data_IF_400911930075
#
_entry.id   IF_400911930075
#
_cell.length_a   1.000
_cell.length_b   1.000
_cell.length_c   1.000
_cell.angle_alpha   90.00
_cell.angle_beta   90.00
_cell.angle_gamma   90.00
#
_symmetry.space_group_name_H-M   'P 1'
#
loop_
_entity.id
_entity.type
_entity.pdbx_description
1 polymer ?
#
# COMPACT_ATOMS: atom_id res chain seq x y z
N UNK A 1 28.77 -4.98 10.73
CA UNK A 1 28.03 -3.22 10.64
C UNK A 1 28.44 -2.94 9.07
N UNK A 2 27.82 -3.06 8.51
CA UNK A 2 27.63 -2.55 6.59
C UNK A 2 25.94 -2.70 6.11
N UNK A 3 25.02 -2.25 6.54
CA UNK A 3 23.91 -1.92 6.03
C UNK A 3 23.21 -0.71 6.01
N UNK A 4 23.59 0.51 6.34
CA UNK A 4 23.48 1.93 6.10
C UNK A 4 24.67 2.63 5.27
N UNK A 5 24.52 2.40 4.37
CA UNK A 5 25.17 3.47 3.74
C UNK A 5 24.56 3.62 2.17
N UNK A 6 23.49 2.39 1.73
CA UNK A 6 23.00 2.88 0.14
C UNK A 6 21.90 3.38 0.02
N UNK A 7 21.70 4.22 1.14
CA UNK A 7 20.03 4.97 0.59
C UNK A 7 20.50 6.50 0.13
N UNK A 8 21.37 6.75 0.09
CA UNK A 8 21.76 8.44 -0.34
C UNK A 8 21.95 8.48 -2.23
N UNK A 9 22.42 6.76 -3.01
CA UNK A 9 22.93 7.02 -4.28
C UNK A 9 21.48 7.01 -5.23
N UNK A 10 20.42 6.57 -4.33
CA UNK A 10 18.89 6.82 -5.49
C UNK A 10 19.24 8.61 -6.51
N UNK A 11 19.58 9.32 -5.68
CA UNK A 11 19.27 10.80 -6.07
C UNK A 11 20.59 11.52 -6.66
N UNK A 12 21.89 10.37 -6.47
CA UNK A 12 23.21 10.95 -7.20
C UNK A 12 23.18 10.09 -8.37
N UNK A 13 22.67 10.02 -9.43
CA UNK A 13 23.35 9.13 -10.41
C UNK A 13 23.93 10.16 -11.78
N UNK A 14 24.90 10.06 -12.48
CA UNK A 14 24.68 11.20 -13.43
C UNK A 14 24.17 11.01 -14.56
N UNK A 15 23.02 10.29 -14.83
CA UNK A 15 21.84 10.60 -15.44
C UNK A 15 21.06 11.68 -15.11
N UNK A 16 21.21 12.40 -13.98
CA UNK A 16 20.23 13.70 -13.36
C UNK A 16 21.50 14.74 -13.85
N UNK A 17 22.32 14.68 -14.16
CA UNK A 17 23.64 16.01 -14.66
C UNK A 17 23.58 16.61 -15.91
N UNK A 18 22.47 16.09 -16.77
CA UNK A 18 22.34 16.04 -18.19
C UNK A 18 20.87 16.41 -18.26
N UNK A 19 20.02 17.28 -17.37
CA UNK A 19 18.75 17.78 -16.96
C UNK A 19 19.03 19.60 -17.55
N UNK A 20 19.02 19.38 -18.93
CA UNK A 20 19.02 20.92 -19.63
C UNK A 20 17.47 21.01 -19.90
N UNK A 21 17.21 22.25 -18.63
CA UNK A 21 15.85 22.50 -18.54
C UNK A 21 15.39 23.04 -20.18
N UNK A 22 14.50 22.30 -21.11
CA UNK A 22 14.09 23.18 -22.32
C UNK A 22 13.24 22.19 -23.10
N UNK A 23 12.03 22.17 -22.75
CA UNK A 23 10.84 21.74 -24.02
C UNK A 23 10.58 20.16 -23.62
N UNK A 24 9.79 19.89 -22.87
CA UNK A 24 9.57 18.68 -22.65
C UNK A 24 9.21 17.50 -23.83
N UNK A 25 9.83 16.10 -23.64
CA UNK A 25 9.65 14.87 -23.94
C UNK A 25 7.87 14.60 -23.94
N UNK A 26 6.54 14.84 -24.78
CA UNK A 26 5.51 13.86 -24.04
C UNK A 26 6.01 12.95 -23.67
N UNK A 27 4.92 12.27 -23.00
CA UNK A 27 4.75 10.62 -22.43
C UNK A 27 5.37 9.76 -23.18
N UNK A 28 4.45 9.83 -24.68
CA UNK A 28 5.22 8.99 -25.62
C UNK A 28 6.56 8.70 -26.59
N UNK A 29 7.33 9.68 -26.01
CA UNK A 29 8.56 9.85 -26.16
C UNK A 29 9.51 8.82 -25.32
N UNK A 30 9.27 8.88 -24.17
CA UNK A 30 9.70 8.23 -22.91
C UNK A 30 9.53 6.76 -23.10
N UNK A 31 8.12 6.19 -23.66
CA UNK A 31 7.86 4.82 -23.61
C UNK A 31 8.65 4.31 -25.14
N UNK A 32 9.00 5.28 -26.21
CA UNK A 32 9.87 4.88 -27.31
C UNK A 32 11.52 4.52 -27.29
N UNK A 33 11.38 5.98 -26.68
CA UNK A 33 12.97 5.21 -25.87
C UNK A 33 13.96 4.12 -24.67
N UNK A 34 12.42 4.60 -24.30
CA UNK A 34 12.37 2.96 -23.51
C UNK A 34 12.69 1.86 -24.32
N UNK A 35 12.19 1.53 -24.89
CA UNK A 35 12.64 0.46 -25.90
C UNK A 35 14.12 0.10 -26.53
N UNK A 36 14.79 0.59 -26.19
CA UNK A 36 16.22 1.06 -26.96
C UNK A 36 17.34 0.57 -25.69
N UNK A 37 17.01 0.56 -24.80
CA UNK A 37 17.97 -0.10 -23.59
C UNK A 37 18.36 -1.28 -23.71
N UNK A 38 18.19 -2.20 -24.34
CA UNK A 38 18.25 -3.51 -24.16
C UNK A 38 19.72 -3.42 -24.47
N UNK A 39 20.02 -3.45 -23.81
CA UNK A 39 22.34 -3.82 -23.73
C UNK A 39 22.14 -4.20 -22.29
N UNK A 40 22.39 -5.84 -21.90
CA UNK A 40 22.77 -6.32 -20.80
C UNK A 40 22.56 -6.61 -19.04
N UNK A 41 21.03 -6.90 -19.25
CA UNK A 41 20.66 -7.20 -17.51
C UNK A 41 20.86 -8.45 -17.47
N UNK A 42 22.12 -9.50 -17.51
CA UNK A 42 21.57 -10.70 -17.06
C UNK A 42 21.14 -11.23 -16.09
N UNK A 43 19.60 -11.85 -16.19
CA UNK A 43 18.69 -12.59 -15.12
C UNK A 43 18.25 -11.15 -14.18
N UNK A 44 17.02 -10.52 -15.08
CA UNK A 44 15.68 -10.62 -14.65
C UNK A 44 14.74 -10.26 -15.22
N UNK A 45 13.83 -11.24 -16.02
CA UNK A 45 13.18 -11.19 -16.84
C UNK A 45 11.92 -10.23 -16.40
N UNK A 46 11.26 -8.98 -16.47
CA UNK A 46 10.50 -8.68 -15.74
C UNK A 46 9.12 -9.72 -15.74
N UNK A 47 9.19 -10.20 -14.52
CA UNK A 47 7.66 -11.43 -14.16
C UNK A 47 6.93 -10.43 -13.68
N UNK A 48 6.20 -9.81 -14.44
CA UNK A 48 4.93 -8.81 -13.25
C UNK A 48 4.60 -9.72 -12.24
N UNK A 49 4.85 -9.02 -10.99
CA UNK A 49 4.63 -9.83 -10.02
C UNK A 49 3.09 -10.30 -10.20
N UNK A 50 2.87 -11.99 -10.49
CA UNK A 50 1.48 -12.31 -10.39
C UNK A 50 0.56 -12.72 -9.66
N UNK A 51 0.72 -11.36 -8.88
CA UNK A 51 -1.20 -10.88 -7.83
C UNK A 51 -2.02 -12.11 -8.45
N UNK A 52 -2.49 -13.57 -8.64
CA UNK A 52 -3.26 -14.11 -8.60
C UNK A 52 -4.26 -13.86 -7.57
N UNK A 53 -5.47 -13.81 -7.80
CA UNK A 53 -6.02 -13.76 -6.80
C UNK A 53 -7.03 -15.56 -6.29
N UNK A 54 -6.60 -15.57 -5.28
CA UNK A 54 -6.65 -17.06 -4.37
C UNK A 54 -7.71 -18.01 -4.55
N UNK A 55 -8.97 -17.00 -4.62
CA UNK A 55 -9.92 -17.61 -4.03
C UNK A 55 -10.67 -17.53 -3.07
N UNK A 56 -9.67 -17.38 -1.50
CA UNK A 56 -9.71 -17.68 -0.23
C UNK A 56 -11.03 -16.76 0.49
N UNK A 57 -11.09 -15.72 -0.23
CA UNK A 57 -11.83 -14.42 0.62
C UNK A 57 -10.78 -13.70 1.50
N UNK A 58 -9.85 -13.94 1.59
CA UNK A 58 -8.17 -13.65 2.64
C UNK A 58 -7.92 -11.99 2.18
N UNK A 59 -8.35 -11.54 3.22
CA UNK A 59 -7.86 -10.05 2.97
C UNK A 59 -7.25 -9.04 4.18
N UNK A 60 -6.15 -8.15 3.97
CA UNK A 60 -5.45 -7.88 5.34
C UNK A 60 -6.28 -6.97 5.68
N UNK A 61 -6.75 -7.43 7.12
CA UNK A 61 -7.50 -6.32 7.96
C UNK A 61 -6.59 -5.51 8.57
N UNK A 62 -6.63 -4.40 8.38
CA UNK A 62 -5.06 -3.76 8.98
C UNK A 62 -6.48 -2.94 10.36
N UNK A 63 -5.56 -2.77 11.62
CA UNK A 63 -5.72 -1.82 12.61
C UNK A 63 -4.83 -1.19 13.05
N UNK A 64 -5.42 0.31 13.35
CA UNK A 64 -4.31 1.76 13.38
C UNK A 64 -4.73 2.07 14.85
N UNK A 65 -3.84 1.45 15.96
CA UNK A 65 -3.60 1.99 17.35
C UNK A 65 -2.77 3.04 17.68
N UNK A 66 -3.68 4.22 17.56
CA UNK A 66 -3.07 5.11 18.48
C UNK A 66 -3.33 5.49 19.92
N UNK A 67 -2.68 5.14 20.34
CA UNK A 67 -2.93 4.51 21.99
C UNK A 67 -1.98 5.57 22.85
N UNK A 68 -2.04 6.74 21.91
CA UNK A 68 -1.27 8.03 22.99
C UNK A 68 -1.84 8.09 24.51
N UNK A 69 -1.56 8.32 25.58
CA UNK A 69 -2.13 8.82 26.82
C UNK A 69 -3.16 7.89 27.20
N UNK A 70 -3.41 6.89 26.52
CA UNK A 70 -4.00 5.26 27.00
C UNK A 70 -3.08 4.79 28.28
N UNK A 71 -3.49 4.27 29.49
CA UNK A 71 -3.12 3.60 30.98
C UNK A 71 -2.62 2.16 30.37
N UNK A 72 -3.28 2.22 29.31
CA UNK A 72 -3.14 0.11 28.90
C UNK A 72 -1.87 0.40 28.35
N UNK A 73 -1.36 -0.71 29.23
CA UNK A 73 0.73 -0.95 28.69
C UNK A 73 0.26 -1.56 27.75
N UNK A 74 1.33 -0.90 26.52
CA UNK A 74 1.32 -1.41 25.20
C UNK A 74 2.42 -3.18 25.54
N UNK A 75 2.33 -3.97 24.63
CA UNK A 75 2.78 -5.43 24.92
C UNK A 75 2.91 -6.75 23.79
N UNK A 76 2.12 -6.30 22.78
CA UNK A 76 2.39 -6.60 21.74
C UNK A 76 3.79 -6.24 20.40
N UNK A 77 3.78 -5.62 20.44
CA UNK A 77 4.83 -4.80 19.90
C UNK A 77 6.65 -5.20 20.33
N UNK A 78 7.23 -6.32 20.02
CA UNK A 78 7.98 -6.62 20.38
C UNK A 78 9.95 -6.23 20.47
N UNK A 79 9.50 -5.61 19.06
CA UNK A 79 10.83 -5.03 18.75
C UNK A 79 11.45 -3.70 19.17
N UNK A 80 12.28 -2.89 18.71
CA UNK A 80 12.89 -2.03 19.13
C UNK A 80 12.16 -1.06 19.54
N UNK A 81 12.27 -0.10 20.55
CA UNK A 81 11.42 0.79 20.64
C UNK A 81 12.29 2.34 20.27
N UNK A 82 11.27 3.07 20.22
CA UNK A 82 11.85 4.21 19.11
C UNK A 82 12.04 5.72 20.31
N UNK A 83 11.34 5.42 21.06
CA UNK A 83 11.59 6.25 22.81
C UNK A 83 10.73 7.45 22.39
N UNK A 84 10.05 7.55 21.84
CA UNK A 84 9.44 8.56 20.91
C UNK A 84 7.46 8.08 21.20
N UNK A 85 7.05 9.03 20.94
CA UNK A 85 5.33 8.77 20.79
C UNK A 85 5.02 7.87 20.03
N UNK A 86 5.64 7.49 19.12
CA UNK A 86 5.73 5.84 18.39
C UNK A 86 5.61 4.52 19.33
N UNK A 87 6.32 4.72 20.11
CA UNK A 87 5.66 3.37 21.20
C UNK A 87 4.63 3.47 21.82
N UNK A 88 3.94 4.01 21.62
CA UNK A 88 2.56 3.77 21.98
C UNK A 88 1.30 4.35 20.76
N UNK A 89 2.06 3.77 20.02
CA UNK A 89 1.38 3.46 18.15
C UNK A 89 1.37 2.09 17.28
N UNK A 90 0.75 1.34 17.10
CA UNK A 90 0.88 0.35 16.41
C UNK A 90 0.28 0.06 15.22
N UNK A 91 0.89 -0.28 14.52
CA UNK A 91 -0.30 -1.01 12.74
C UNK A 91 -0.21 -2.47 12.90
N UNK A 92 -1.35 -2.85 13.15
CA UNK A 92 -1.57 -4.23 13.39
C UNK A 92 -2.35 -4.81 11.38
N UNK A 93 -1.60 -5.62 10.95
CA UNK A 93 -1.82 -6.12 10.08
C UNK A 93 -2.20 -7.57 9.65
N UNK A 94 -3.10 -8.36 9.71
CA UNK A 94 -3.87 -9.82 10.09
C UNK A 94 -4.77 -10.52 8.48
N UNK A 95 -3.60 -11.17 7.52
CA UNK A 95 -4.83 -11.71 7.04
C UNK A 95 -5.90 -12.27 7.35
N UNK A 96 -7.09 -12.06 7.16
CA UNK A 96 -8.30 -13.01 7.79
C UNK A 96 -9.18 -13.15 6.67
N UNK A 97 -10.00 -14.27 6.91
CA UNK A 97 -11.33 -14.54 5.96
C UNK A 97 -12.08 -13.73 6.18
N UNK A 98 -12.49 -13.10 5.04
CA UNK A 98 -13.92 -12.08 5.16
C UNK A 98 -15.29 -12.74 5.23
N UNK A 99 -15.88 -12.60 5.96
CA UNK A 99 -17.39 -13.00 6.05
C UNK A 99 -18.46 -12.26 6.58
N UNK A 100 -19.68 -12.53 6.09
CA UNK A 100 -20.33 -11.63 6.11
C UNK A 100 -21.91 -12.59 6.51
N UNK A 101 -22.66 -12.19 7.72
CA UNK A 101 -23.43 -12.68 8.30
C UNK A 101 -24.96 -12.44 7.90
N UNK A 102 -25.63 -13.28 7.71
CA UNK A 102 -27.28 -13.60 7.27
C UNK A 102 -28.02 -12.26 7.78
N UNK A 103 -27.63 -12.06 9.05
CA UNK A 103 -28.46 -10.84 9.64
C UNK A 103 -27.89 -9.96 9.09
N UNK A 104 -26.71 -9.33 9.23
CA UNK A 104 -26.39 -8.18 8.13
C UNK A 104 -26.69 -7.85 6.84
N UNK A 105 -26.44 -8.94 6.13
CA UNK A 105 -27.55 -9.04 4.67
C UNK A 105 -28.86 -8.45 4.57
N UNK A 106 -29.49 -9.43 5.75
CA UNK A 106 -31.36 -8.89 5.88
C UNK A 106 -30.80 -7.65 6.32
N UNK A 107 -30.51 -6.97 7.39
CA UNK A 107 -30.36 -5.36 7.71
C UNK A 107 -29.72 -4.39 6.79
N UNK A 108 -28.91 -4.50 5.60
CA UNK A 108 -28.57 -4.01 4.38
C UNK A 108 -29.58 -4.03 3.14
N UNK A 109 -30.23 -4.86 3.26
CA UNK A 109 -31.58 -5.45 2.29
C UNK A 109 -32.70 -4.64 2.83
N UNK A 110 -33.04 -4.28 4.40
CA UNK A 110 -34.23 -3.68 4.61
C UNK A 110 -34.23 -1.65 4.51
N UNK A 111 -32.96 -1.52 4.93
CA UNK A 111 -32.32 -0.43 4.77
C UNK A 111 -32.12 0.52 3.15
N UNK A 112 -31.97 -0.61 2.22
CA UNK A 112 -32.03 -0.32 0.76
C UNK A 112 -33.16 -0.04 0.37
N UNK A 113 -34.58 -0.90 0.40
CA UNK A 113 -35.38 -1.03 0.17
C UNK A 113 -36.00 -0.10 0.73
N UNK A 114 -36.27 0.35 1.89
CA UNK A 114 -36.43 1.88 3.15
C UNK A 114 -35.82 2.99 2.40
N UNK A 115 -34.61 3.03 1.71
CA UNK A 115 -33.89 4.16 0.84
C UNK A 115 -34.69 4.46 -0.21
N UNK A 116 -34.93 3.59 -1.40
CA UNK A 116 -35.42 3.23 -2.15
C UNK A 116 -36.43 4.01 -2.58
N UNK A 117 -37.74 3.46 -1.79
CA UNK A 117 -38.57 3.54 -1.37
C UNK A 117 -39.13 5.28 -0.72
N UNK A 118 -37.96 5.81 -0.03
CA UNK A 118 -38.21 7.44 0.20
C UNK A 118 -37.72 8.31 -0.89
N UNK A 119 -36.93 7.59 -1.89
CA UNK A 119 -36.21 8.48 -2.77
C UNK A 119 -37.41 8.21 -3.82
N UNK A 120 -38.01 7.21 -3.81
CA UNK A 120 -39.72 7.26 -5.52
C UNK A 120 -40.21 8.29 -4.65
N UNK A 121 -40.33 8.75 -3.35
CA UNK A 121 -41.57 9.52 -3.09
C UNK A 121 -41.41 11.18 -2.90
N UNK A 122 -39.76 11.57 -2.88
CA UNK A 122 -39.48 12.58 -2.89
C UNK A 122 -39.81 13.42 -4.25
#
# INVERSE_FOLDING_TARGET
LAAVVASASAFSTPALSGLKMSAGPSRREVVQAGGAAAAVAPFLGAKAAGAEMDKKAIAPVITIFDHRGCDRITKEYQGRKANTYDDYMLVKVKGEVITVSTSTAASVLAETFGLLDRAARS
#
